data_IF_625162797671
#
_entry.id   IF_625162797671
#
_cell.length_a   1.000
_cell.length_b   1.000
_cell.length_c   1.000
_cell.angle_alpha   90.00
_cell.angle_beta   90.00
_cell.angle_gamma   90.00
#
_symmetry.space_group_name_H-M   'P 1'
#
loop_
_entity.id
_entity.type
_entity.pdbx_description
1 polymer ?
#
# COMPACT_ATOMS: atom_id res chain seq x y z
N UNK A 1 -0.55 24.64 19.20
CA UNK A 1 -0.43 24.70 17.71
C UNK A 1 -1.23 23.64 17.65
N UNK A 2 -2.32 23.86 16.36
CA UNK A 2 -3.20 22.18 15.91
C UNK A 2 -2.53 22.23 13.99
N UNK A 3 -2.22 20.85 13.82
CA UNK A 3 -1.64 20.91 12.10
C UNK A 3 -2.17 20.40 11.80
N UNK A 4 -2.77 19.76 10.91
CA UNK A 4 -4.24 19.58 9.80
C UNK A 4 -3.03 18.43 9.23
N UNK A 5 -3.64 17.08 8.78
CA UNK A 5 -3.03 16.28 7.90
C UNK A 5 -3.73 15.66 6.89
N UNK A 6 -4.03 15.91 5.68
CA UNK A 6 -5.01 15.10 4.71
C UNK A 6 -4.01 13.82 4.43
N UNK A 7 -5.06 12.66 5.53
CA UNK A 7 -5.12 11.28 5.18
C UNK A 7 -5.08 10.80 3.63
N UNK A 8 -4.16 11.39 3.31
CA UNK A 8 -4.84 10.42 1.82
C UNK A 8 -3.27 10.20 1.01
N UNK A 9 -3.59 9.26 -0.02
CA UNK A 9 -2.29 9.02 -1.03
C UNK A 9 -1.15 8.68 -0.29
N UNK A 10 0.28 8.95 0.11
CA UNK A 10 1.34 8.29 0.51
C UNK A 10 1.59 8.62 1.55
N UNK A 11 0.43 9.64 2.47
CA UNK A 11 0.58 9.50 3.80
C UNK A 11 0.30 8.41 4.70
N UNK A 12 -0.69 7.07 3.84
CA UNK A 12 -0.90 6.04 4.01
C UNK A 12 0.34 5.51 5.12
N UNK A 13 1.27 5.66 4.01
CA UNK A 13 2.46 4.59 4.83
C UNK A 13 4.04 5.91 5.12
N UNK A 14 3.34 6.98 4.97
CA UNK A 14 4.42 7.66 5.73
C UNK A 14 3.63 8.81 7.18
N UNK A 15 2.65 8.33 7.31
CA UNK A 15 1.78 8.86 8.15
C UNK A 15 2.92 8.90 9.54
N UNK A 16 3.20 7.89 10.14
CA UNK A 16 4.50 7.70 11.45
C UNK A 16 5.35 8.69 10.91
N UNK A 17 5.90 9.11 10.33
CA UNK A 17 7.37 9.93 9.56
C UNK A 17 7.00 11.09 10.49
N UNK A 18 5.89 12.01 10.06
CA UNK A 18 5.04 13.25 10.19
C UNK A 18 4.53 12.88 11.76
N UNK A 19 4.08 12.11 12.43
CA UNK A 19 3.89 12.21 13.72
C UNK A 19 5.18 12.27 14.65
N UNK A 20 5.83 11.37 14.30
CA UNK A 20 7.33 11.22 14.78
C UNK A 20 8.09 12.89 14.97
N UNK A 21 8.02 13.33 13.80
CA UNK A 21 8.66 14.77 13.33
C UNK A 21 7.96 16.08 14.14
N UNK A 22 6.69 15.66 14.21
CA UNK A 22 5.84 16.75 14.86
C UNK A 22 5.83 16.76 16.16
N UNK A 23 6.11 15.45 16.79
CA UNK A 23 5.85 15.60 18.63
C UNK A 23 7.22 15.39 18.70
N UNK A 24 8.57 15.53 18.22
CA UNK A 24 9.32 15.82 18.64
C UNK A 24 9.79 17.78 18.58
N UNK A 25 9.09 18.13 18.08
CA UNK A 25 9.10 19.83 18.27
C UNK A 25 8.27 20.42 18.64
N UNK A 26 7.80 19.10 19.40
CA UNK A 26 6.52 19.86 20.44
C UNK A 26 4.75 19.95 20.42
N UNK A 27 4.89 19.21 19.12
CA UNK A 27 3.41 19.23 18.82
C UNK A 27 2.91 17.81 19.77
N UNK A 28 1.77 18.00 20.35
CA UNK A 28 1.14 17.29 21.29
C UNK A 28 0.14 16.68 20.31
N UNK A 29 0.04 15.06 20.59
CA UNK A 29 -0.67 14.08 20.03
C UNK A 29 -1.97 14.09 19.22
N UNK A 30 -3.23 15.53 20.40
CA UNK A 30 -4.06 15.73 20.65
C UNK A 30 -3.89 17.01 19.34
N UNK A 31 -3.31 17.44 19.13
CA UNK A 31 -3.22 18.55 18.13
C UNK A 31 -2.87 18.12 16.88
N UNK A 32 -1.93 17.19 16.95
CA UNK A 32 -2.17 16.05 15.06
C UNK A 32 -3.39 15.54 14.52
N UNK A 33 -4.18 16.25 14.05
CA UNK A 33 -5.09 16.45 13.59
C UNK A 33 -4.70 15.23 11.26
N UNK A 34 -5.37 14.19 11.80
CA UNK A 34 -5.89 13.99 10.08
C UNK A 34 -6.86 14.06 10.35
N UNK A 35 -7.32 13.96 8.54
CA UNK A 35 -8.77 14.13 8.01
C UNK A 35 -9.14 12.67 8.29
N UNK A 36 -10.77 12.42 8.16
CA UNK A 36 -11.02 11.56 7.97
C UNK A 36 -10.86 9.95 7.23
N UNK A 37 -10.92 9.04 6.66
CA UNK A 37 -11.22 7.86 5.50
C UNK A 37 -11.92 8.51 4.39
N UNK A 38 -11.14 8.59 3.16
CA UNK A 38 -12.03 8.87 2.17
C UNK A 38 -13.12 8.31 1.90
N UNK A 39 -14.53 9.04 1.64
CA UNK A 39 -15.79 8.85 1.67
C UNK A 39 -16.44 9.79 0.20
N UNK A 40 -17.49 9.13 -0.50
CA UNK A 40 -18.44 10.11 -1.08
C UNK A 40 -18.79 11.40 -0.63
N UNK A 41 -19.41 11.05 0.70
CA UNK A 41 -19.85 12.10 1.39
C UNK A 41 -18.55 13.11 1.63
N UNK A 42 -17.76 12.72 2.36
CA UNK A 42 -16.80 13.56 2.11
C UNK A 42 -15.53 14.69 0.95
N UNK A 43 -15.93 13.55 -0.15
CA UNK A 43 -15.69 14.60 -1.05
C UNK A 43 -16.95 15.29 -2.15
N UNK A 44 -18.29 15.17 -1.80
CA UNK A 44 -19.74 15.59 -1.94
C UNK A 44 -19.34 16.75 -1.35
N UNK A 45 -19.36 16.78 -0.29
CA UNK A 45 -19.67 17.80 1.16
C UNK A 45 -18.37 19.14 0.79
N UNK A 46 -17.27 18.59 0.95
CA UNK A 46 -16.06 18.95 0.96
C UNK A 46 -15.01 19.67 -0.40
N UNK A 47 -15.00 18.46 -1.23
CA UNK A 47 -14.15 18.39 -2.45
C UNK A 47 -14.96 19.18 -3.53
N UNK A 48 -16.28 19.52 -3.58
CA UNK A 48 -17.25 19.59 -4.82
C UNK A 48 -16.35 20.77 -5.93
N UNK A 49 -15.96 20.80 -6.96
CA UNK A 49 -15.79 22.46 -7.29
C UNK A 49 -14.46 22.32 -7.30
N UNK A 50 -13.37 22.07 -6.34
CA UNK A 50 -12.12 22.58 -5.95
C UNK A 50 -10.85 21.55 -6.55
N UNK A 51 -11.52 20.89 -7.59
CA UNK A 51 -10.50 20.04 -8.35
C UNK A 51 -10.10 21.08 -9.72
N UNK A 52 -8.80 21.08 -10.07
CA UNK A 52 -8.12 21.59 -11.20
C UNK A 52 -8.09 21.09 -12.18
N UNK A 53 -7.55 19.62 -12.23
CA UNK A 53 -6.96 18.80 -13.14
C UNK A 53 -7.87 17.90 -13.42
N UNK A 54 -8.59 16.80 -14.07
CA UNK A 54 -9.24 15.75 -14.13
C UNK A 54 -7.73 14.86 -14.54
N UNK A 55 -7.93 13.35 -13.11
CA UNK A 55 -6.91 12.74 -13.03
C UNK A 55 -7.68 11.58 -11.82
N UNK A 56 -6.69 10.66 -12.01
CA UNK A 56 -7.50 9.23 -11.05
C UNK A 56 -7.56 10.02 -9.93
N UNK A 57 -8.95 9.01 -9.51
CA UNK A 57 -9.29 8.98 -8.31
C UNK A 57 -9.14 9.63 -7.35
N UNK A 58 -7.84 8.70 -7.00
CA UNK A 58 -7.34 8.85 -5.31
C UNK A 58 -6.36 10.16 -5.09
N UNK A 59 -6.59 10.75 -6.36
CA UNK A 59 -5.57 12.45 -6.43
C UNK A 59 -6.98 12.45 -6.07
N UNK A 60 -8.44 12.77 -6.66
CA UNK A 60 -9.73 13.83 -6.65
C UNK A 60 -9.70 13.99 -5.25
N UNK A 61 -9.72 12.62 -4.60
CA UNK A 61 -10.25 12.67 -3.39
C UNK A 61 -9.23 13.90 -2.14
N UNK A 62 -8.08 13.96 -2.51
CA UNK A 62 -7.35 15.58 -1.93
C UNK A 62 -8.11 16.43 -1.41
N UNK A 63 -9.08 16.98 -1.87
CA UNK A 63 -10.27 18.23 -2.01
C UNK A 63 -10.67 18.19 -0.84
N UNK A 64 -11.64 16.39 -1.06
CA UNK A 64 -12.30 16.20 0.77
C UNK A 64 -11.75 16.40 1.56
N UNK A 65 -10.82 16.05 1.66
CA UNK A 65 -9.21 15.78 2.83
C UNK A 65 -9.73 17.39 3.10
N UNK A 66 -8.91 18.22 2.62
CA UNK A 66 -8.24 19.43 2.34
C UNK A 66 -9.76 20.07 2.76
N UNK A 67 -11.03 20.07 2.22
CA UNK A 67 -12.71 20.76 2.68
C UNK A 67 -12.75 20.44 4.25
N UNK A 68 -12.63 18.99 4.36
CA UNK A 68 -13.04 18.58 5.88
C UNK A 68 -11.61 19.13 7.00
N UNK A 69 -10.48 19.34 6.44
CA UNK A 69 -9.45 19.79 7.50
C UNK A 69 -9.72 21.38 7.46
N UNK A 70 -10.08 22.30 6.69
CA UNK A 70 -10.30 23.50 6.35
C UNK A 70 -12.10 23.64 6.81
N UNK A 71 -13.16 23.47 6.85
CA UNK A 71 -14.41 23.42 7.40
C UNK A 71 -14.49 22.73 8.61
N UNK A 72 -14.57 21.20 8.39
CA UNK A 72 -15.67 20.50 8.95
C UNK A 72 -14.77 20.12 10.40
N UNK A 73 -13.57 20.66 11.00
CA UNK A 73 -13.29 20.59 12.03
C UNK A 73 -13.86 21.74 13.19
N UNK A 74 -14.47 21.02 14.44
CA UNK A 74 -14.86 21.22 15.69
C UNK A 74 -13.49 22.45 16.08
N UNK A 75 -12.31 22.32 16.08
CA UNK A 75 -11.44 22.79 16.87
C UNK A 75 -10.82 23.15 15.45
N UNK A 76 -10.55 24.60 15.07
CA UNK A 76 -9.65 25.14 14.01
C UNK A 76 -8.25 24.78 13.98
N UNK A 77 -7.43 24.26 12.63
CA UNK A 77 -6.45 24.28 12.52
C UNK A 77 -5.64 25.17 12.39
N UNK A 78 -4.30 25.07 12.95
CA UNK A 78 -3.51 26.43 12.29
C UNK A 78 -2.44 26.51 10.96
N UNK A 79 -1.77 24.74 10.79
CA UNK A 79 -1.31 24.30 9.55
C UNK A 79 -1.87 23.35 8.67
N UNK A 80 -2.01 23.56 7.93
CA UNK A 80 -2.39 22.23 7.14
C UNK A 80 -0.54 21.98 6.44
N UNK A 81 -0.83 20.50 6.68
CA UNK A 81 0.77 20.58 6.16
C UNK A 81 0.22 19.09 5.55
N UNK A 82 0.66 19.73 4.14
CA UNK A 82 0.31 18.29 2.87
C UNK A 82 1.20 18.34 2.20
N UNK A 83 2.43 17.28 2.30
CA UNK A 83 3.84 17.42 1.90
C UNK A 83 3.74 16.49 0.26
N UNK A 84 4.76 16.91 -0.26
CA UNK A 84 5.05 16.19 -2.07
C UNK A 84 6.14 15.69 -1.33
N UNK A 85 5.43 14.54 -1.91
CA UNK A 85 6.74 12.87 -1.60
C UNK A 85 6.72 12.70 -2.61
N UNK A 86 8.74 13.05 -2.71
CA UNK A 86 8.80 13.03 -4.03
C UNK A 86 9.98 11.42 -4.39
N UNK A 87 10.08 10.74 -3.02
CA UNK A 87 10.24 9.61 -2.75
C UNK A 87 10.05 8.70 -1.87
N UNK A 88 10.18 7.42 -2.05
CA UNK A 88 9.30 6.96 -0.94
C UNK A 88 10.63 5.45 -0.18
N UNK A 89 10.80 5.21 1.10
CA UNK A 89 11.73 4.21 1.58
C UNK A 89 11.18 2.88 0.78
N UNK A 90 11.94 2.38 0.20
CA UNK A 90 11.79 1.32 -0.51
C UNK A 90 12.58 -0.39 -0.39
N UNK A 91 12.34 -1.43 -0.59
CA UNK A 91 13.43 -2.37 0.41
C UNK A 91 14.23 -2.85 -1.59
N UNK A 92 13.48 -2.20 -2.62
CA UNK A 92 14.57 -2.39 -3.85
C UNK A 92 15.42 -0.96 -4.02
N UNK A 93 15.72 -0.26 -2.77
CA UNK A 93 16.64 0.74 -2.67
C UNK A 93 18.09 -0.30 -2.95
N UNK A 94 18.69 0.26 -4.47
CA UNK A 94 19.96 -0.58 -4.54
C UNK A 94 19.89 -1.41 -5.85
N UNK A 95 18.66 -1.87 -5.60
CA UNK A 95 18.57 -3.03 -6.64
C UNK A 95 17.78 -2.42 -8.02
N UNK A 96 17.18 -1.29 -8.09
CA UNK A 96 16.35 -0.78 -9.49
C UNK A 96 17.31 0.55 -9.55
N UNK A 97 17.06 1.41 -10.93
CA UNK A 97 17.37 2.41 -10.70
C UNK A 97 16.54 3.73 -9.71
N UNK A 98 17.37 4.41 -9.07
CA UNK A 98 16.55 5.56 -8.40
C UNK A 98 15.34 5.94 -9.21
N UNK A 99 14.34 6.02 -8.66
CA UNK A 99 12.63 6.03 -8.34
C UNK A 99 12.45 7.14 -7.79
N UNK A 100 10.68 7.20 -8.45
CA UNK A 100 10.45 8.47 -7.76
C UNK A 100 8.78 8.29 -7.77
N UNK A 101 7.77 8.74 -6.82
CA UNK A 101 6.06 8.73 -6.63
C UNK A 101 5.86 9.16 -7.82
N UNK A 102 4.69 8.43 -8.29
CA UNK A 102 4.19 9.32 -9.28
C UNK A 102 3.76 10.87 -9.31
N UNK A 103 3.99 11.13 -10.17
CA UNK A 103 4.22 13.08 -10.03
C UNK A 103 2.57 13.87 -10.48
N UNK A 104 1.95 13.14 -10.37
CA UNK A 104 0.34 13.42 -9.90
C UNK A 104 0.17 13.39 -9.02
N UNK A 105 0.64 12.47 -8.13
CA UNK A 105 0.54 12.28 -6.63
C UNK A 105 1.43 13.32 -5.85
N UNK A 106 2.42 13.38 -6.35
CA UNK A 106 3.46 14.19 -5.72
C UNK A 106 3.24 15.73 -5.89
N UNK A 107 2.83 16.21 -6.81
CA UNK A 107 2.15 17.37 -7.22
C UNK A 107 0.29 17.23 -6.83
N UNK A 108 0.01 16.53 -6.44
CA UNK A 108 -1.22 17.06 -5.90
C UNK A 108 -1.84 17.97 -4.72
N UNK A 109 -0.73 18.05 -3.73
CA UNK A 109 -1.21 19.32 -3.21
C UNK A 109 -1.12 20.11 -3.54
N UNK A 110 -0.22 20.60 -4.40
CA UNK A 110 -0.32 22.02 -4.85
C UNK A 110 -1.80 21.98 -6.05
N UNK A 111 -1.83 21.44 -6.32
CA UNK A 111 -2.92 21.37 -7.73
C UNK A 111 -4.09 21.68 -6.98
N UNK A 112 -4.29 20.51 -6.05
CA UNK A 112 -5.66 21.02 -4.95
C UNK A 112 -5.84 22.57 -4.40
N UNK A 113 -4.84 23.00 -3.88
CA UNK A 113 -4.32 24.31 -3.37
C UNK A 113 -4.90 25.24 -4.30
N UNK A 114 -4.45 25.32 -5.97
CA UNK A 114 -4.77 26.28 -6.51
C UNK A 114 -6.50 25.86 -7.04
N UNK A 115 -6.78 24.85 -6.98
CA UNK A 115 -8.43 24.76 -6.64
C UNK A 115 -9.04 25.56 -5.82
N UNK A 116 -8.61 25.37 -4.64
CA UNK A 116 -8.89 25.91 -3.31
C UNK A 116 -9.00 27.57 -3.72
N UNK A 117 -8.26 28.36 -4.26
CA UNK A 117 -7.62 29.82 -4.25
C UNK A 117 -8.46 29.85 -5.49
N UNK A 118 -9.16 29.28 -6.45
CA UNK A 118 -10.10 30.03 -7.51
C UNK A 118 -11.35 30.67 -6.27
N UNK A 119 -11.93 30.39 -5.02
CA UNK A 119 -12.99 30.41 -4.61
C UNK A 119 -12.27 32.32 -3.61
N UNK A 120 -11.17 32.48 -3.67
CA UNK A 120 -10.30 33.59 -2.61
C UNK A 120 -9.05 32.82 -1.49
N UNK A 121 -8.79 33.85 -0.68
CA UNK A 121 -7.42 33.46 -0.33
C UNK A 121 -8.12 32.16 1.19
N UNK A 122 -8.76 31.50 0.90
CA UNK A 122 -9.30 30.12 1.77
C UNK A 122 -8.87 30.03 2.74
N UNK A 123 -7.43 29.62 2.69
CA UNK A 123 -6.40 29.60 3.81
C UNK A 123 -6.21 30.55 4.55
N UNK A 124 -5.75 31.11 4.42
CA UNK A 124 -5.29 32.81 4.69
C UNK A 124 -6.64 33.90 5.88
N UNK A 125 -8.09 33.32 5.20
CA UNK A 125 -9.46 34.01 5.39
C UNK A 125 -9.40 32.81 6.94
N UNK A 126 -9.44 31.62 6.63
CA UNK A 126 -9.69 30.81 7.87
C UNK A 126 -8.12 30.83 8.69
N UNK A 127 -7.63 31.30 8.43
CA UNK A 127 -6.15 31.62 9.16
C UNK A 127 -5.20 30.47 9.60
N UNK A 128 -5.32 30.01 8.67
CA UNK A 128 -4.49 28.59 8.53
C UNK A 128 -3.58 29.00 7.64
N UNK A 129 -1.77 28.35 8.29
CA UNK A 129 -0.65 29.08 6.98
C UNK A 129 -0.89 27.07 6.25
N UNK A 130 -0.90 27.26 4.74
CA UNK A 130 -0.67 25.78 4.25
C UNK A 130 1.02 25.94 4.06
N UNK A 131 1.11 24.41 3.89
CA UNK A 131 2.75 24.21 4.10
C UNK A 131 2.63 22.73 3.41
N UNK A 132 3.14 22.58 2.11
CA UNK A 132 3.60 21.69 1.36
C UNK A 132 5.13 21.20 0.91
N UNK A 133 6.06 20.73 1.93
CA UNK A 133 6.89 20.70 1.44
C UNK A 133 7.12 19.34 0.72
N UNK A 134 8.26 19.73 -0.16
CA UNK A 134 9.05 18.74 -1.18
C UNK A 134 9.58 18.06 -0.73
N UNK A 135 9.71 16.77 -0.34
CA UNK A 135 10.31 15.67 0.54
C UNK A 135 10.69 14.31 -0.20
N UNK A 136 12.01 13.84 -0.16
CA UNK A 136 12.37 12.32 -0.59
C UNK A 136 12.77 11.92 0.20
N UNK A 137 11.73 11.51 0.90
CA UNK A 137 11.94 10.23 2.22
C UNK A 137 12.50 8.80 1.94
N UNK A 138 12.67 8.43 0.25
CA UNK A 138 13.77 7.41 -0.20
C UNK A 138 14.86 7.98 0.19
N UNK A 139 15.73 9.12 0.17
CA UNK A 139 16.70 9.59 0.99
C UNK A 139 16.97 10.70 1.54
N UNK A 140 17.47 9.82 2.78
CA UNK A 140 17.05 10.20 4.32
C UNK A 140 18.46 11.39 4.28
N UNK A 141 19.31 11.34 3.40
CA UNK A 141 20.39 12.88 3.23
C UNK A 141 20.41 13.86 3.19
N UNK A 142 19.27 13.83 2.52
CA UNK A 142 18.37 15.25 1.74
C UNK A 142 16.90 15.55 2.71
N UNK A 143 16.61 15.09 3.51
CA UNK A 143 15.27 15.45 4.43
C UNK A 143 15.11 16.24 5.39
N UNK A 144 16.64 16.51 5.92
CA UNK A 144 16.87 17.27 6.87
C UNK A 144 16.95 18.91 6.44
N UNK A 145 17.57 18.60 5.04
CA UNK A 145 17.42 20.29 4.40
C UNK A 145 16.28 20.62 3.66
N UNK A 146 15.92 19.57 3.52
CA UNK A 146 14.34 19.42 2.48
C UNK A 146 14.00 20.49 3.40
N UNK A 147 13.41 19.58 4.83
CA UNK A 147 12.03 20.00 5.72
C UNK A 147 12.45 21.54 6.69
N UNK A 148 13.70 21.62 6.70
CA UNK A 148 14.37 22.58 7.61
C UNK A 148 13.64 24.09 6.59
N UNK A 149 14.21 24.08 5.22
CA UNK A 149 13.67 24.86 4.36
C UNK A 149 12.51 25.28 4.00
N UNK A 150 11.57 24.47 4.64
CA UNK A 150 10.27 24.74 4.14
C UNK A 150 9.36 25.13 5.24
N UNK A 151 9.72 24.65 6.47
CA UNK A 151 9.22 24.15 7.97
C UNK A 151 9.87 25.11 8.72
N UNK A 152 11.20 26.18 8.68
CA UNK A 152 11.61 26.83 9.66
C UNK A 152 10.36 28.04 10.27
N UNK A 153 9.96 28.74 8.76
CA UNK A 153 9.32 29.99 9.45
C UNK A 153 7.89 29.14 9.59
N UNK A 154 7.50 27.95 9.38
CA UNK A 154 6.03 27.79 9.96
C UNK A 154 6.08 27.34 11.58
N UNK A 155 7.27 26.67 11.42
CA UNK A 155 7.54 26.11 13.42
C UNK A 155 8.32 26.57 14.12
N UNK A 156 9.31 27.94 13.58
CA UNK A 156 9.81 28.45 14.19
C UNK A 156 11.15 27.70 14.81
N UNK A 157 11.87 26.92 13.99
CA UNK A 157 12.62 25.83 13.72
C UNK A 157 14.02 26.21 13.68
N UNK A 158 15.11 25.79 14.35
CA UNK A 158 16.64 25.70 14.61
C UNK A 158 16.87 24.51 13.47
N UNK A 159 18.15 24.82 13.03
CA UNK A 159 18.49 23.47 12.26
C UNK A 159 18.57 22.09 12.96
N UNK A 160 19.14 22.17 14.33
CA UNK A 160 19.15 21.04 15.32
C UNK A 160 18.03 20.38 15.52
N UNK A 161 17.03 21.37 15.83
CA UNK A 161 15.83 21.11 16.23
C UNK A 161 15.38 20.18 15.22
N UNK A 162 15.40 21.05 13.68
CA UNK A 162 15.06 19.46 12.18
C UNK A 162 15.74 18.37 12.61
N UNK A 163 17.17 18.27 12.67
CA UNK A 163 17.56 17.01 12.75
C UNK A 163 17.29 16.39 13.65
N UNK A 164 16.44 16.77 15.32
CA UNK A 164 16.27 15.73 16.27
C UNK A 164 14.91 14.85 15.39
N UNK A 165 13.98 16.14 14.63
CA UNK A 165 12.88 16.41 14.12
C UNK A 165 13.11 15.17 13.29
N UNK A 166 13.65 15.04 12.48
CA UNK A 166 14.02 14.07 11.02
C UNK A 166 13.98 12.82 11.30
N UNK A 167 15.18 12.74 12.72
CA UNK A 167 15.62 11.42 13.27
C UNK A 167 14.23 11.05 13.76
N UNK A 168 13.58 11.52 14.77
CA UNK A 168 12.75 10.99 15.48
C UNK A 168 11.68 10.78 14.48
N UNK A 169 11.11 10.85 13.23
CA UNK A 169 10.40 10.95 12.34
C UNK A 169 10.78 9.62 11.64
N UNK A 170 11.71 9.15 11.01
CA UNK A 170 12.31 8.27 10.72
C UNK A 170 12.50 6.83 11.79
N UNK A 171 12.93 7.17 12.79
CA UNK A 171 13.05 6.29 13.84
C UNK A 171 11.04 5.68 13.95
N UNK A 172 10.33 6.67 14.14
CA UNK A 172 8.78 6.26 14.24
C UNK A 172 8.23 5.52 13.23
N UNK A 173 8.65 5.87 11.54
CA UNK A 173 8.44 5.16 10.28
C UNK A 173 9.16 3.92 10.54
N UNK A 174 10.66 3.64 10.69
CA UNK A 174 11.06 2.09 10.56
C UNK A 174 10.41 1.28 11.86
N UNK A 175 9.74 1.91 13.11
CA UNK A 175 9.52 1.12 14.02
C UNK A 175 8.35 0.16 13.77
N UNK A 176 7.63 1.32 12.76
CA UNK A 176 6.02 0.65 12.38
C UNK A 176 6.26 -0.24 11.31
N UNK A 177 6.94 0.52 9.92
CA UNK A 177 7.39 -0.89 9.07
C UNK A 177 7.52 -1.87 9.24
N UNK A 178 8.72 -2.23 10.44
CA UNK A 178 9.14 -3.40 10.84
C UNK A 178 8.27 -3.92 11.78
N UNK A 179 7.61 -3.48 12.61
CA UNK A 179 6.27 -4.25 12.91
C UNK A 179 5.34 -5.09 12.00
N UNK A 180 4.69 -3.53 11.18
CA UNK A 180 4.04 -4.18 9.87
C UNK A 180 4.83 -5.46 9.18
N UNK A 181 6.05 -5.63 8.76
CA UNK A 181 6.92 -6.56 7.81
C UNK A 181 7.14 -7.76 9.30
N UNK A 182 7.14 -7.88 10.21
CA UNK A 182 6.65 -8.90 11.28
C UNK A 182 5.76 -9.60 11.58
N UNK A 183 4.69 -8.24 11.24
CA UNK A 183 3.37 -9.25 11.36
C UNK A 183 2.81 -10.09 9.83
N UNK A 184 3.42 -9.51 8.69
CA UNK A 184 3.09 -10.51 7.65
C UNK A 184 3.70 -11.21 7.75
N UNK A 185 5.24 -11.59 8.45
CA UNK A 185 5.92 -12.96 8.62
C UNK A 185 4.84 -13.99 9.10
N UNK A 186 4.79 -13.49 10.31
CA UNK A 186 4.22 -14.15 11.13
C UNK A 186 2.13 -14.52 10.46
N UNK A 187 1.65 -13.93 9.74
CA UNK A 187 0.65 -14.41 8.89
C UNK A 187 1.09 -15.65 8.43
N UNK A 188 2.45 -15.42 7.46
CA UNK A 188 3.17 -16.19 6.38
C UNK A 188 3.58 -17.54 7.41
N UNK A 189 4.13 -17.40 8.63
CA UNK A 189 4.05 -18.59 9.06
C UNK A 189 2.87 -19.22 9.85
N UNK A 190 1.93 -18.39 10.25
CA UNK A 190 0.65 -19.30 10.59
C UNK A 190 0.18 -19.94 9.05
N UNK A 191 0.06 -19.34 8.20
CA UNK A 191 -0.53 -19.89 6.96
C UNK A 191 0.41 -21.34 6.60
N UNK A 192 1.56 -21.43 6.85
CA UNK A 192 2.98 -22.47 6.47
C UNK A 192 2.45 -23.62 7.65
N UNK A 193 2.13 -23.61 8.90
CA UNK A 193 1.65 -24.39 9.51
C UNK A 193 0.27 -24.92 9.83
N UNK A 194 -0.93 -24.13 9.29
CA UNK A 194 -1.74 -24.41 8.99
C UNK A 194 -2.06 -24.94 7.66
N UNK A 195 -1.25 -24.77 6.77
CA UNK A 195 -2.26 -25.13 5.09
C UNK A 195 -2.58 -24.58 4.57
N UNK A 196 -2.91 -23.25 5.37
CA UNK A 196 -4.24 -22.09 4.74
C UNK A 196 -3.58 -21.31 3.70
N UNK A 197 -4.21 -20.99 2.37
CA UNK A 197 -3.75 -20.02 1.95
C UNK A 197 -4.32 -18.34 1.98
N UNK A 198 -3.22 -17.16 1.90
CA UNK A 198 -3.43 -15.89 2.07
C UNK A 198 -3.36 -15.40 0.66
N UNK A 199 -4.22 -13.87 0.34
CA UNK A 199 -3.79 -13.28 -0.93
C UNK A 199 -2.85 -12.09 -0.78
N UNK A 200 -2.44 -11.88 -1.63
CA UNK A 200 -1.07 -10.49 -1.35
C UNK A 200 -2.22 -9.65 -2.35
N UNK A 201 -2.10 -8.36 -1.95
CA UNK A 201 -2.80 -7.02 -2.45
C UNK A 201 -1.09 -6.24 -3.07
N UNK A 202 -1.36 -6.21 -4.65
CA UNK A 202 -0.59 -5.57 -5.13
C UNK A 202 -1.42 -4.61 -5.69
N UNK A 203 -1.14 -3.40 -5.03
CA UNK A 203 -1.54 -2.02 -5.14
C UNK A 203 -0.47 -0.99 -4.93
N UNK A 204 -1.00 0.67 -5.20
CA UNK A 204 -0.23 1.82 -4.72
C UNK A 204 -0.66 1.65 -2.86
N UNK A 205 0.40 2.51 -2.20
CA UNK A 205 -0.04 2.65 -0.72
C UNK A 205 -1.41 2.97 -0.45
N UNK A 206 -1.91 4.08 -1.24
CA UNK A 206 -3.26 4.41 -0.72
C UNK A 206 -4.52 3.60 -1.19
N UNK A 207 -4.29 2.37 -1.46
CA UNK A 207 -5.84 2.10 -1.69
C UNK A 207 -5.55 0.91 -0.08
N UNK A 208 -4.92 1.26 0.22
CA UNK A 208 -5.23 0.95 2.13
C UNK A 208 -6.54 1.57 2.43
N UNK A 209 -6.67 2.85 2.18
CA UNK A 209 -7.78 3.43 2.45
C UNK A 209 -8.89 3.04 1.75
N UNK A 210 -10.44 2.66 2.92
CA UNK A 210 -11.47 2.07 3.07
C UNK A 210 -12.28 2.57 1.84
N UNK A 211 -12.12 3.52 1.68
CA UNK A 211 -12.96 4.72 0.33
C UNK A 211 -12.31 4.51 -1.01
N UNK A 212 -11.25 4.14 -0.83
CA UNK A 212 -10.12 4.32 -2.09
C UNK A 212 -9.78 3.12 -2.58
N UNK A 213 -9.76 1.56 -1.84
CA UNK A 213 -10.10 0.54 -1.72
C UNK A 213 -11.35 -0.46 -1.96
N UNK A 214 -12.58 0.44 -1.80
CA UNK A 214 -13.62 -0.20 -1.63
C UNK A 214 -13.79 -1.34 -0.59
N UNK A 215 -13.42 -1.02 0.56
CA UNK A 215 -13.60 -2.35 1.57
C UNK A 215 -12.99 -3.49 0.90
N UNK A 216 -12.51 -3.83 -0.03
CA UNK A 216 -11.87 -5.21 -0.93
C UNK A 216 -11.53 -5.63 0.08
N UNK A 217 -10.54 -5.54 1.05
CA UNK A 217 -9.97 -5.97 1.59
C UNK A 217 -10.54 -6.51 3.07
N UNK A 218 -11.78 -6.03 3.88
CA UNK A 218 -12.47 -6.16 4.62
C UNK A 218 -13.13 -7.59 4.31
N UNK A 219 -13.92 -7.17 3.27
CA UNK A 219 -14.81 -8.52 2.42
C UNK A 219 -14.05 -9.67 2.37
N UNK A 220 -12.93 -9.76 1.63
CA UNK A 220 -11.92 -10.79 2.06
C UNK A 220 -11.85 -11.48 3.02
N UNK A 221 -10.95 -10.32 3.80
CA UNK A 221 -11.06 -11.00 5.27
C UNK A 221 -11.89 -11.64 5.98
N UNK A 222 -13.46 -11.31 5.89
CA UNK A 222 -14.76 -12.01 5.86
C UNK A 222 -14.83 -13.12 6.17
N UNK A 223 -14.76 -13.54 4.78
CA UNK A 223 -14.24 -14.72 4.03
C UNK A 223 -13.67 -15.50 4.98
N UNK A 224 -12.57 -15.42 5.76
CA UNK A 224 -11.57 -15.81 6.37
C UNK A 224 -10.34 -16.15 5.65
N UNK A 225 -9.62 -15.51 4.65
CA UNK A 225 -8.51 -14.84 4.16
C UNK A 225 -8.17 -14.29 4.06
N UNK A 226 -6.46 -14.67 5.23
CA UNK A 226 -5.18 -13.36 5.73
C UNK A 226 -4.94 -12.46 4.35
N UNK A 227 -5.15 -11.42 4.46
CA UNK A 227 -4.62 -10.50 3.65
C UNK A 227 -3.12 -10.28 3.81
N UNK A 228 -2.49 -9.99 2.66
CA UNK A 228 -0.74 -9.03 3.35
C UNK A 228 -0.67 -7.81 1.70
N UNK A 229 -0.19 -7.03 2.17
CA UNK A 229 0.14 -6.02 1.33
C UNK A 229 1.36 -5.90 1.10
N UNK A 230 1.57 -5.44 -0.45
CA UNK A 230 2.86 -5.43 -1.20
C UNK A 230 3.82 -4.69 -0.25
N UNK A 231 3.53 -3.16 0.81
CA UNK A 231 4.02 -2.34 1.05
C UNK A 231 4.72 -3.16 2.38
N UNK A 232 3.98 -3.80 3.05
CA UNK A 232 4.89 -4.64 4.12
C UNK A 232 4.98 -6.23 3.75
N UNK A 233 5.60 -6.39 2.97
CA UNK A 233 5.69 -8.01 2.39
C UNK A 233 7.29 -8.13 3.51
N UNK A 234 7.56 -9.43 3.98
CA UNK A 234 8.61 -9.85 4.93
C UNK A 234 9.62 -9.43 3.34
N UNK A 235 11.12 -8.96 4.06
CA UNK A 235 12.43 -9.11 3.35
C UNK A 235 13.25 -9.72 4.36
N UNK A 236 12.90 -10.10 4.76
CA UNK A 236 14.03 -11.21 5.91
C UNK A 236 14.97 -12.05 4.71
N UNK A 237 16.04 -12.07 4.93
CA UNK A 237 17.16 -12.37 3.96
C UNK A 237 16.49 -14.25 3.96
N UNK A 238 16.78 -14.71 5.34
CA UNK A 238 16.20 -15.87 5.18
C UNK A 238 14.83 -16.35 4.07
N UNK A 239 14.17 -16.12 4.77
CA UNK A 239 12.96 -16.22 3.63
C UNK A 239 12.90 -15.61 2.26
N UNK A 240 13.17 -14.84 1.97
CA UNK A 240 13.76 -14.25 0.38
C UNK A 240 14.88 -14.89 0.16
N UNK A 241 15.86 -15.65 0.47
CA UNK A 241 17.10 -16.12 0.12
C UNK A 241 16.01 -17.93 -0.55
N UNK A 242 15.57 -18.04 0.53
CA UNK A 242 15.32 -19.54 0.38
C UNK A 242 13.78 -19.66 -0.44
N UNK A 243 12.73 -18.74 -0.92
CA UNK A 243 12.01 -18.09 -2.02
C UNK A 243 12.76 -17.99 -3.57
N UNK A 244 13.53 -17.67 -3.42
CA UNK A 244 14.63 -17.26 -4.94
C UNK A 244 15.73 -18.16 -4.91
N UNK A 245 16.10 -19.55 -4.26
CA UNK A 245 17.38 -19.97 -4.39
C UNK A 245 17.75 -20.40 -5.59
N UNK A 246 16.35 -20.93 -6.22
CA UNK A 246 16.63 -21.90 -7.50
C UNK A 246 17.09 -20.54 -8.44
N UNK A 247 16.38 -19.77 -9.17
CA UNK A 247 16.59 -18.37 -9.59
C UNK A 247 17.87 -17.85 -8.87
N UNK A 248 18.56 -17.78 -8.41
CA UNK A 248 19.79 -17.11 -8.05
C UNK A 248 20.75 -18.54 -8.47
N UNK A 249 20.83 -19.73 -7.88
CA UNK A 249 21.63 -20.70 -8.71
C UNK A 249 21.55 -21.27 -10.18
N UNK A 250 20.34 -21.09 -10.78
CA UNK A 250 20.24 -20.52 -11.97
C UNK A 250 20.96 -19.21 -13.01
N UNK A 251 21.31 -18.35 -12.09
CA UNK A 251 22.04 -16.93 -12.31
C UNK A 251 20.88 -16.08 -13.50
N UNK A 252 19.81 -16.61 -13.01
CA UNK A 252 18.65 -15.61 -13.64
C UNK A 252 18.29 -14.17 -12.97
N UNK A 253 18.71 -13.94 -11.98
CA UNK A 253 18.71 -13.19 -10.84
C UNK A 253 19.68 -12.99 -9.82
N UNK A 254 20.48 -11.36 -9.81
CA UNK A 254 21.33 -12.00 -8.81
C UNK A 254 21.53 -11.85 -6.93
N UNK A 255 20.02 -11.19 -6.94
CA UNK A 255 19.47 -11.01 -5.54
C UNK A 255 18.28 -11.58 -5.60
N UNK A 256 17.11 -11.84 -4.62
CA UNK A 256 15.68 -11.88 -4.49
C UNK A 256 15.27 -10.50 -5.05
N UNK A 257 15.81 -9.81 -4.21
CA UNK A 257 15.21 -8.01 -4.79
C UNK A 257 15.58 -7.64 -6.53
N UNK A 258 16.03 -8.44 -7.12
CA UNK A 258 16.42 -8.35 -8.31
C UNK A 258 15.18 -8.49 -9.49
N UNK A 259 14.93 -7.23 -10.25
CA UNK A 259 13.62 -7.76 -10.87
C UNK A 259 13.95 -7.76 -12.07
N UNK A 260 15.31 -7.75 -13.20
CA UNK A 260 15.94 -7.45 -14.60
C UNK A 260 15.20 -8.81 -15.35
N UNK A 261 15.03 -9.75 -14.28
CA UNK A 261 14.58 -10.99 -15.53
C UNK A 261 13.12 -10.94 -16.20
N UNK A 262 12.48 -10.01 -15.59
CA UNK A 262 10.76 -9.90 -16.07
C UNK A 262 10.21 -8.69 -16.04
N UNK A 263 11.56 -7.75 -15.73
CA UNK A 263 11.11 -5.96 -16.08
C UNK A 263 12.14 -5.20 -15.72
N UNK A 264 11.84 -4.07 -17.15
CA UNK A 264 13.22 -3.47 -16.93
C UNK A 264 12.90 -2.16 -15.73
N UNK A 265 13.67 -1.71 -15.22
CA UNK A 265 13.38 -0.57 -14.06
C UNK A 265 12.45 0.48 -14.66
N UNK A 266 11.47 0.85 -14.47
CA UNK A 266 10.92 2.04 -14.06
C UNK A 266 10.97 2.88 -13.18
N UNK A 267 10.83 4.30 -13.73
CA UNK A 267 11.13 5.36 -12.64
C UNK A 267 9.98 5.71 -12.18
N UNK A 268 9.12 4.60 -11.55
CA UNK A 268 7.84 4.35 -10.57
C UNK A 268 8.90 3.52 -9.88
N UNK A 269 8.60 4.48 -8.48
CA UNK A 269 8.98 2.89 -7.13
C UNK A 269 7.75 2.05 -7.14
N UNK A 270 6.75 2.47 -7.12
CA UNK A 270 5.64 1.90 -6.86
C UNK A 270 5.11 0.60 -8.34
N UNK A 271 5.46 0.98 -9.09
CA UNK A 271 6.10 0.01 -10.37
C UNK A 271 6.67 -0.98 -10.38
N UNK A 272 8.05 -0.75 -9.83
CA UNK A 272 8.68 -1.73 -9.67
C UNK A 272 8.43 -2.46 -8.36
N UNK A 273 8.27 -2.01 -7.28
CA UNK A 273 7.58 -2.74 -6.20
C UNK A 273 6.07 -3.74 -6.63
N UNK A 274 5.40 -3.58 -7.66
CA UNK A 274 4.18 -4.06 -7.92
C UNK A 274 5.45 -5.71 -8.62
N UNK A 275 5.90 -5.59 -9.48
CA UNK A 275 6.72 -6.46 -10.19
C UNK A 275 7.53 -7.37 -9.55
N UNK A 276 8.25 -6.46 -8.47
CA UNK A 276 8.74 -7.69 -7.29
C UNK A 276 8.09 -8.31 -6.51
N UNK A 277 6.83 -8.03 -5.92
CA UNK A 277 5.30 -8.41 -5.38
C UNK A 277 4.84 -9.39 -6.03
N UNK A 278 4.74 -9.33 -7.59
CA UNK A 278 4.55 -10.49 -8.20
C UNK A 278 5.54 -11.91 -8.20
N UNK A 279 6.57 -11.63 -8.30
CA UNK A 279 7.91 -12.17 -8.18
C UNK A 279 7.40 -13.23 -6.75
N UNK A 280 7.33 -12.62 -6.26
CA UNK A 280 7.06 -12.91 -4.47
C UNK A 280 5.96 -13.79 -4.11
N UNK A 281 4.82 -13.61 -5.11
CA UNK A 281 3.63 -14.26 -4.85
C UNK A 281 3.71 -15.38 -5.71
N UNK A 282 4.55 -15.29 -6.93
CA UNK A 282 4.57 -16.61 -8.30
C UNK A 282 5.51 -17.29 -6.92
N UNK A 283 6.47 -17.62 -6.21
CA UNK A 283 7.40 -17.90 -5.03
C UNK A 283 6.78 -18.57 -3.82
N UNK A 284 5.81 -17.48 -2.99
CA UNK A 284 5.47 -18.11 -2.24
C UNK A 284 4.62 -18.76 -2.12
N UNK A 285 4.45 -20.21 -1.56
CA UNK A 285 3.22 -21.14 -1.86
C UNK A 285 2.36 -20.87 -1.02
N UNK A 286 1.68 -20.61 -0.08
CA UNK A 286 1.20 -19.79 0.64
C UNK A 286 0.37 -18.63 0.34
N UNK A 287 0.75 -17.81 -0.70
CA UNK A 287 0.32 -16.50 -1.19
C UNK A 287 0.07 -17.45 -2.81
N UNK A 288 -1.52 -17.85 -2.45
CA UNK A 288 -2.49 -18.87 -3.59
C UNK A 288 -3.64 -17.76 -4.79
N UNK A 289 -3.15 -16.13 -4.38
CA UNK A 289 -3.79 -15.52 -4.89
C UNK A 289 -3.76 -14.16 -5.28
N UNK A 290 -3.51 -13.75 -6.36
CA UNK A 290 -3.18 -12.05 -6.41
C UNK A 290 -4.66 -11.46 -6.53
N UNK A 291 -4.52 -10.28 -5.89
CA UNK A 291 -5.54 -8.78 -5.99
C UNK A 291 -5.01 -7.87 -6.35
N UNK A 292 -5.21 -7.33 -7.72
CA UNK A 292 -4.55 -6.88 -7.75
C UNK A 292 -5.38 -5.41 -8.46
N UNK A 293 -5.01 -3.74 -7.26
CA UNK A 293 -6.04 -3.14 -7.24
C UNK A 293 -5.25 -1.85 -7.79
N UNK A 294 -6.36 -0.93 -8.70
CA UNK A 294 -5.62 0.11 -8.96
C UNK A 294 -7.27 1.23 -9.97
N UNK A 295 -6.70 1.88 -10.19
CA UNK A 295 -7.78 3.30 -10.62
C UNK A 295 -7.58 3.23 -11.69
N UNK A 296 -9.02 3.31 -12.55
CA UNK A 296 -9.63 3.40 -13.78
C UNK A 296 -8.53 4.63 -14.90
N UNK A 297 -8.31 5.66 -14.50
CA UNK A 297 -7.13 6.69 -14.99
C UNK A 297 -5.52 6.54 -14.33
N UNK A 298 -5.31 5.44 -14.06
CA UNK A 298 -3.55 5.38 -13.83
C UNK A 298 -3.17 5.05 -14.65
N UNK A 299 -2.63 6.07 -15.53
CA UNK A 299 -1.42 5.51 -16.54
C UNK A 299 -0.10 4.88 -16.37
N UNK A 300 0.22 4.80 -15.04
CA UNK A 300 1.36 4.13 -14.57
C UNK A 300 1.02 2.97 -14.50
N UNK A 301 -0.04 2.09 -14.02
CA UNK A 301 -0.51 0.77 -13.88
C UNK A 301 -0.83 0.33 -15.38
N UNK A 302 -1.03 1.01 -16.19
CA UNK A 302 -1.82 0.12 -17.27
C UNK A 302 -0.89 -0.25 -18.06
N UNK A 303 0.53 -0.47 -18.16
CA UNK A 303 1.56 -0.91 -18.90
C UNK A 303 2.06 -2.14 -18.07
N UNK A 304 1.41 -2.36 -16.80
CA UNK A 304 2.05 -2.84 -15.61
C UNK A 304 0.86 -4.46 -15.75
N UNK A 305 -0.20 -4.72 -15.97
CA UNK A 305 -1.34 -5.43 -15.70
C UNK A 305 -0.61 -6.99 -16.83
N UNK A 306 -0.62 -6.58 -18.16
CA UNK A 306 0.03 -8.30 -18.67
C UNK A 306 1.47 -9.04 -18.00
N UNK A 307 2.24 -8.26 -17.59
CA UNK A 307 3.43 -8.29 -17.35
C UNK A 307 3.19 -8.77 -15.87
N UNK A 308 2.65 -8.39 -15.34
CA UNK A 308 2.01 -9.17 -13.19
C UNK A 308 1.55 -10.21 -13.06
N UNK A 309 0.33 -10.34 -14.54
CA UNK A 309 -0.67 -11.40 -14.91
C UNK A 309 0.31 -12.75 -14.91
N UNK A 310 0.98 -12.43 -16.36
CA UNK A 310 1.89 -13.28 -16.64
C UNK A 310 2.41 -14.03 -15.45
N UNK A 311 3.57 -13.30 -14.91
CA UNK A 311 4.59 -13.61 -13.64
C UNK A 311 3.68 -14.38 -12.88
N UNK A 312 2.71 -13.86 -12.06
CA UNK A 312 1.81 -14.93 -11.22
C UNK A 312 1.02 -16.16 -11.74
N UNK A 313 0.22 -15.91 -12.92
CA UNK A 313 0.08 -16.90 -13.50
C UNK A 313 1.05 -17.78 -13.86
N UNK A 314 2.05 -17.71 -14.19
CA UNK A 314 3.08 -18.40 -14.68
C UNK A 314 3.78 -20.05 -13.40
N UNK A 315 3.14 -19.68 -12.33
CA UNK A 315 2.83 -20.64 -10.97
C UNK A 315 1.35 -21.81 -10.82
N UNK A 316 1.01 -20.56 -11.88
CA UNK A 316 -0.65 -21.22 -11.02
C UNK A 316 -1.39 -20.93 -10.06
N UNK A 317 -0.38 -19.12 -9.72
CA UNK A 317 -1.25 -18.43 -8.67
C UNK A 317 -2.22 -18.09 -9.29
N UNK A 318 -3.29 -17.70 -8.35
CA UNK A 318 -4.26 -16.78 -9.16
C UNK A 318 -4.78 -15.51 -9.19
N UNK A 319 -5.44 -14.54 -10.37
CA UNK A 319 -5.20 -13.77 -10.08
C UNK A 319 -6.50 -12.90 -10.55
N UNK A 320 -6.67 -11.46 -10.23
CA UNK A 320 -8.24 -10.81 -10.13
C UNK A 320 -7.47 -9.14 -10.07
N UNK A 321 -8.39 -8.80 -10.99
CA UNK A 321 -7.58 -7.45 -10.91
C UNK A 321 -9.18 -6.67 -10.69
N UNK A 322 -8.72 -5.32 -9.90
CA UNK A 322 -9.58 -4.76 -9.74
C UNK A 322 -8.92 -3.24 -10.30
N UNK A 323 -9.19 -2.86 -11.80
CA UNK A 323 -8.16 -1.60 -12.00
C UNK A 323 -9.36 -0.73 -12.97
N UNK A 324 -10.75 -0.69 -12.13
CA UNK A 324 -11.33 0.34 -12.55
C UNK A 324 -11.87 1.27 -11.04
N UNK A 325 -11.24 0.92 -10.26
CA UNK A 325 -12.07 1.32 -9.13
C UNK A 325 -11.92 2.82 -8.88
N UNK A 326 -13.12 3.64 -8.85
CA UNK A 326 -13.28 4.73 -9.03
C UNK A 326 -14.81 5.55 -8.28
N UNK A 327 -15.19 6.51 -7.60
CA UNK A 327 -16.00 6.97 -7.16
C UNK A 327 -17.39 6.51 -7.19
N UNK A 328 -17.80 6.12 -8.42
CA UNK A 328 -19.05 5.88 -9.10
C UNK A 328 -19.42 4.10 -9.23
N UNK A 329 -18.44 3.67 -8.41
CA UNK A 329 -18.56 2.19 -8.70
C UNK A 329 -19.50 1.25 -8.03
N UNK A 330 -20.50 0.84 -8.64
CA UNK A 330 -21.32 0.03 -7.90
C UNK A 330 -21.21 -1.04 -7.16
N UNK A 331 -21.71 -1.14 -5.56
CA UNK A 331 -21.11 -1.95 -4.53
C UNK A 331 -20.77 -3.20 -5.14
N UNK A 332 -22.41 -4.00 -5.76
CA UNK A 332 -22.53 -5.20 -6.37
C UNK A 332 -21.64 -5.98 -7.23
N UNK A 333 -21.24 -4.71 -8.06
CA UNK A 333 -19.77 -5.10 -9.01
C UNK A 333 -18.50 -5.45 -8.65
N UNK A 334 -18.53 -5.11 -6.98
CA UNK A 334 -17.23 -5.77 -6.08
C UNK A 334 -17.77 -7.25 -5.45
N UNK A 335 -18.98 -7.27 -5.10
CA UNK A 335 -19.21 -8.12 -4.20
C UNK A 335 -19.34 -9.30 -5.28
N UNK A 336 -19.80 -9.33 -6.38
CA UNK A 336 -19.72 -10.32 -7.26
C UNK A 336 -18.03 -10.87 -7.71
N UNK A 337 -17.30 -9.85 -7.70
CA UNK A 337 -15.62 -10.16 -7.56
C UNK A 337 -15.04 -10.80 -6.98
N UNK A 338 -15.80 -10.37 -5.45
CA UNK A 338 -15.33 -11.27 -3.96
C UNK A 338 -16.31 -12.98 -3.93
N UNK A 339 -16.98 -13.15 -4.31
CA UNK A 339 -17.63 -14.05 -4.28
C UNK A 339 -16.85 -15.02 -5.68
N UNK A 340 -16.57 -14.85 -6.24
CA UNK A 340 -15.56 -15.92 -7.66
C UNK A 340 -14.03 -15.66 -6.87
N UNK A 341 -13.51 -14.65 -6.25
CA UNK A 341 -12.21 -15.31 -5.85
C UNK A 341 -12.69 -16.26 -4.29
N UNK A 342 -13.21 -15.81 -3.67
CA UNK A 342 -14.00 -16.72 -2.75
C UNK A 342 -13.84 -18.30 -3.57
N UNK A 343 -14.70 -18.23 -4.57
CA UNK A 343 -14.73 -19.72 -5.10
C UNK A 343 -13.80 -20.42 -5.41
N UNK A 344 -12.99 -19.61 -6.03
CA UNK A 344 -11.43 -20.14 -6.74
C UNK A 344 -10.38 -20.85 -6.08
N UNK A 345 -10.34 -19.67 -4.76
CA UNK A 345 -9.41 -19.68 -3.92
C UNK A 345 -9.80 -21.22 -2.39
N UNK A 346 -11.13 -21.62 -2.83
CA UNK A 346 -11.55 -22.76 -1.97
C UNK A 346 -11.68 -23.90 -2.59
N UNK A 347 -11.46 -23.85 -4.28
CA UNK A 347 -11.10 -24.91 -5.12
C UNK A 347 -9.84 -25.07 -5.39
N UNK A 348 -9.03 -24.14 -5.30
CA UNK A 348 -7.86 -24.06 -6.31
C UNK A 348 -6.24 -23.80 -5.04
N UNK A 349 -6.75 -23.39 -3.97
CA UNK A 349 -5.71 -23.27 -3.03
C UNK A 349 -4.75 -24.37 -2.56
N UNK A 350 -4.94 -25.20 -2.43
CA UNK A 350 -4.30 -26.76 -2.23
C UNK A 350 -3.42 -26.81 -3.30
N UNK A 351 -4.07 -27.20 -4.34
CA UNK A 351 -3.42 -27.81 -5.83
C UNK A 351 -1.88 -26.84 -5.97
N UNK A 352 -1.92 -25.41 -5.51
CA UNK A 352 -1.64 -24.16 -5.81
C UNK A 352 -0.49 -24.08 -4.85
N UNK A 353 -0.61 -24.44 -3.83
CA UNK A 353 0.29 -24.27 -2.22
C UNK A 353 1.32 -25.91 -2.65
N UNK A 354 0.86 -27.34 -3.39
CA UNK A 354 1.31 -27.83 -3.11
C UNK A 354 2.27 -28.20 -4.36
N UNK A 355 1.96 -27.55 -5.47
CA UNK A 355 2.92 -27.81 -6.94
C UNK A 355 4.22 -26.72 -6.33
N UNK A 356 3.64 -25.07 -5.63
CA UNK A 356 4.83 -24.73 -5.09
C UNK A 356 5.80 -24.96 -4.60
N UNK A 357 5.42 -25.73 -3.87
CA UNK A 357 6.69 -26.54 -2.52
C UNK A 357 7.25 -27.58 -3.36
N UNK A 358 6.89 -27.82 -4.26
CA UNK A 358 7.42 -28.70 -5.02
C UNK A 358 9.07 -28.18 -5.94
N UNK A 359 8.92 -26.95 -5.84
CA UNK A 359 10.48 -26.37 -6.35
C UNK A 359 11.89 -25.74 -5.01
N UNK A 360 11.00 -25.50 -3.73
CA UNK A 360 11.39 -24.93 -2.68
C UNK A 360 11.94 -25.96 -2.04
N UNK A 361 13.67 -25.67 -1.64
CA UNK A 361 13.98 -26.42 -0.48
C UNK A 361 13.49 -26.93 0.64
N UNK A 362 13.25 -28.23 1.08
CA UNK A 362 12.83 -28.30 2.18
C UNK A 362 12.72 -28.00 3.47
N UNK A 363 13.85 -26.95 3.71
CA UNK A 363 14.44 -26.21 4.52
C UNK A 363 13.79 -25.07 4.77
N UNK A 364 12.70 -25.09 5.11
CA UNK A 364 11.59 -23.95 5.16
C UNK A 364 11.44 -22.87 6.45
N UNK A 365 12.03 -21.47 5.89
CA UNK A 365 12.49 -20.67 7.47
C UNK A 365 11.53 -20.12 8.29
N UNK A 366 9.92 -20.62 8.08
CA UNK A 366 9.12 -20.43 8.79
C UNK A 366 8.68 -21.80 9.64
N UNK A 367 9.24 -22.55 9.35
CA UNK A 367 9.71 -23.91 10.55
C UNK A 367 9.24 -25.05 9.62
N UNK A 368 9.04 -26.47 10.97
CA UNK A 368 8.74 -27.55 9.82
C UNK A 368 7.19 -27.77 9.61
N UNK A 369 7.33 -27.94 8.22
CA UNK A 369 6.17 -27.75 7.26
C UNK A 369 5.23 -29.25 8.07
N UNK A 370 4.01 -29.61 8.06
CA UNK A 370 3.03 -30.34 8.26
C UNK A 370 3.15 -31.23 7.10
N UNK A 371 2.67 -32.01 6.89
CA UNK A 371 2.31 -33.29 6.06
C UNK A 371 1.33 -32.44 5.21
N UNK A 372 0.81 -32.90 3.41
CA UNK A 372 -0.17 -32.57 3.01
C UNK A 372 -0.87 -33.51 3.44
N UNK A 373 -2.51 -33.20 3.54
CA UNK A 373 -3.34 -34.83 3.87
C UNK A 373 -3.13 -35.11 2.00
N UNK A 374 -3.10 -36.85 1.93
CA UNK A 374 -3.10 -37.50 0.42
C UNK A 374 -4.62 -36.78 -0.40
N UNK A 375 -4.53 -36.81 -1.47
CA UNK A 375 -4.94 -35.94 -2.63
C UNK A 375 -6.53 -36.55 -2.62
N UNK A 376 -6.66 -37.89 -2.10
CA UNK A 376 -7.40 -38.67 -1.57
C UNK A 376 -9.17 -38.49 -1.09
N UNK A 377 -8.02 -37.94 0.24
CA UNK A 377 -9.16 -36.89 1.26
C UNK A 377 -9.47 -35.76 1.03
N UNK A 378 -9.17 -35.26 -0.05
CA UNK A 378 -9.36 -33.53 -0.79
C UNK A 378 -11.07 -34.02 -1.02
N UNK A 379 -11.35 -35.29 -1.90
CA UNK A 379 -12.84 -34.99 -2.46
C UNK A 379 -13.95 -35.96 -2.05
N UNK A 380 -13.39 -36.48 -0.59
CA UNK A 380 -14.36 -36.38 0.11
C UNK A 380 -15.00 -35.57 0.78
N UNK A 381 -14.22 -34.54 1.14
CA UNK A 381 -14.80 -33.29 2.28
C UNK A 381 -16.02 -32.42 1.08
N UNK A 382 -15.10 -32.61 -0.33
CA UNK A 382 -16.17 -31.95 -1.11
C UNK A 382 -17.09 -32.12 -1.34
N UNK A 383 -17.68 -33.68 -1.55
CA UNK A 383 -18.59 -34.22 -1.62
C UNK A 383 -19.80 -34.32 -0.50
N UNK A 384 -18.95 -34.15 0.96
CA UNK A 384 -20.36 -34.15 2.11
C UNK A 384 -20.15 -33.10 2.15
N UNK A 385 -19.63 -31.62 1.87
CA UNK A 385 -19.89 -30.08 1.98
C UNK A 385 -21.07 -30.05 0.84
N UNK A 386 -21.11 -30.42 -0.14
CA UNK A 386 -22.21 -30.62 -1.60
C UNK A 386 -23.59 -31.26 -0.67
N UNK A 387 -23.36 -32.46 -0.50
CA UNK A 387 -24.79 -33.15 0.51
C UNK A 387 -25.68 -32.30 1.23
N UNK A 388 -25.06 -31.69 2.16
CA UNK A 388 -25.04 -31.00 3.50
C UNK A 388 -26.31 -29.50 2.75
N UNK A 389 -25.05 -28.78 1.88
CA UNK A 389 -25.96 -27.82 1.30
C UNK A 389 -27.78 -27.59 -0.11
N UNK A 390 -27.52 -29.37 -0.28
CA UNK A 390 -28.90 -29.74 -0.82
C UNK A 390 -29.85 -30.37 0.23
N UNK A 391 -29.45 -30.56 1.66
CA UNK A 391 -30.67 -30.54 2.30
C UNK A 391 -30.71 -29.44 3.18
N UNK A 392 -30.56 -28.17 3.18
CA UNK A 392 -31.00 -27.09 3.93
C UNK A 392 -31.67 -25.92 2.87
#
# INVERSE_FOLDING_TARGET
MRVGIPKVLNIWTTHQFWVGFLKSIGIESENIVFSSDTSEEQGREFGKGRGTVDCCYPVKCISGHYGELVFGQKKKIHVLLSPMIHSLPSVLHGHVVDTVTCTRVMAGPENIKAGFLKEGDVFGDAGITYSSPFVSLGDRHMVTEQLHTALKDVFDLQPEETERAVKAGFEALDSFTDKARQQSRDILTWCAMNQKPCILVLARPYHMDTGIGHEIEGDLQAHGYPILWLQYLPGDEDLMNWLFEADMQMGRIKSPFDISDVWTSSYSSNTNEIMWGAKVAARCPWITCVVRLSSYECGMDQPTYTPTQKIVEATGTLFFKFGDLDSTKPAGGIKIRIETIVHYLSKYSQKIMQQKLQWLSPNCPLGTLPAFPEADAIQEEATVTSQISQSA
#
